data_IF_813997004120
#
_entry.id   IF_813997004120
#
_cell.length_a   1.000
_cell.length_b   1.000
_cell.length_c   1.000
_cell.angle_alpha   90.00
_cell.angle_beta   90.00
_cell.angle_gamma   90.00
#
_symmetry.space_group_name_H-M   'P 1'
#
loop_
_entity.id
_entity.type
_entity.pdbx_description
1 polymer ?
#
# COMPACT_ATOMS: atom_id res chain seq x y z
N UNK A 1 16.15 2.73 -34.99
CA UNK A 1 14.87 3.05 -34.71
C UNK A 1 14.72 2.63 -32.75
N UNK A 2 14.11 3.30 -32.50
CA UNK A 2 14.16 3.10 -30.82
C UNK A 2 13.07 2.28 -30.52
N UNK A 3 13.79 1.17 -29.43
CA UNK A 3 13.10 0.01 -28.99
C UNK A 3 11.86 0.36 -28.63
N UNK A 4 10.65 0.76 -28.55
CA UNK A 4 9.53 0.80 -27.75
C UNK A 4 9.53 -0.47 -26.60
N UNK A 5 9.79 0.19 -25.33
CA UNK A 5 10.22 -0.34 -24.08
C UNK A 5 8.82 -0.70 -23.20
N UNK A 6 8.10 -1.34 -23.67
CA UNK A 6 6.55 -1.79 -22.48
C UNK A 6 6.43 -1.88 -21.08
N UNK A 7 6.45 -0.89 -20.29
CA UNK A 7 6.54 -1.34 -18.51
C UNK A 7 5.29 -1.66 -18.13
N UNK A 8 4.67 -2.82 -17.71
CA UNK A 8 3.30 -3.10 -17.25
C UNK A 8 3.12 -2.66 -16.03
N UNK A 9 1.83 -2.23 -15.54
CA UNK A 9 1.52 -2.45 -14.38
C UNK A 9 0.57 -3.00 -13.79
N UNK A 10 0.32 -2.62 -12.39
CA UNK A 10 -0.65 -4.24 -11.73
C UNK A 10 -1.87 -3.85 -12.62
N UNK A 11 -2.55 -2.29 -12.79
CA UNK A 11 -3.61 -2.15 -13.22
C UNK A 11 -3.92 -3.05 -14.86
N UNK A 12 -2.58 -3.06 -15.29
CA UNK A 12 -2.72 -3.76 -17.02
C UNK A 12 -3.03 -5.19 -16.77
N UNK A 13 -2.97 -6.19 -15.73
CA UNK A 13 -2.79 -7.22 -15.75
C UNK A 13 -4.31 -8.04 -15.20
N UNK A 14 -4.85 -9.16 -15.75
CA UNK A 14 -5.88 -9.72 -15.39
C UNK A 14 -5.86 -10.16 -13.72
N UNK A 15 -6.85 -10.31 -13.24
CA UNK A 15 -6.56 -11.16 -11.57
C UNK A 15 -6.14 -12.35 -11.99
N UNK A 16 -5.55 -12.95 -11.11
CA UNK A 16 -5.45 -14.55 -10.83
C UNK A 16 -6.48 -15.42 -11.26
N UNK A 17 -7.89 -14.98 -10.31
CA UNK A 17 -8.77 -15.33 -10.21
C UNK A 17 -9.65 -15.52 -11.85
N UNK A 18 -9.50 -15.03 -12.27
CA UNK A 18 -10.36 -14.55 -13.42
C UNK A 18 -9.35 -15.65 -15.03
N UNK A 19 -8.20 -16.25 -14.51
CA UNK A 19 -7.53 -16.98 -15.70
C UNK A 19 -8.29 -17.88 -15.74
N UNK A 20 -8.10 -18.29 -16.88
CA UNK A 20 -8.63 -19.44 -17.66
C UNK A 20 -7.86 -20.99 -17.14
N UNK A 21 -8.47 -21.78 -16.35
CA UNK A 21 -7.62 -23.30 -16.16
C UNK A 21 -7.38 -23.77 -16.57
N UNK A 22 -5.94 -24.53 -16.62
CA UNK A 22 -5.48 -25.28 -17.75
C UNK A 22 -6.24 -26.18 -18.23
N UNK A 23 -7.14 -26.95 -17.36
CA UNK A 23 -8.20 -28.24 -17.98
C UNK A 23 -9.04 -27.34 -19.41
N UNK A 24 -9.33 -26.25 -19.15
CA UNK A 24 -9.93 -25.42 -20.20
C UNK A 24 -9.87 -25.80 -21.47
N UNK A 25 -8.67 -25.64 -21.98
CA UNK A 25 -7.72 -25.43 -22.43
C UNK A 25 -6.89 -26.44 -23.35
N UNK A 26 -6.76 -27.13 -24.50
CA UNK A 26 -6.43 -28.53 -24.57
C UNK A 26 -5.19 -27.85 -26.16
N UNK A 27 -5.32 -26.54 -27.19
CA UNK A 27 -4.21 -26.20 -27.91
C UNK A 27 -3.70 -24.63 -27.26
N UNK A 28 -2.91 -24.22 -27.75
CA UNK A 28 -2.49 -23.08 -27.92
C UNK A 28 -3.51 -22.15 -28.45
N UNK A 29 -3.99 -20.69 -27.84
CA UNK A 29 -5.30 -19.86 -28.48
C UNK A 29 -4.49 -19.44 -29.77
N UNK A 30 -3.23 -19.45 -29.87
CA UNK A 30 -2.93 -18.66 -31.12
C UNK A 30 -2.11 -19.65 -32.14
N UNK A 31 -1.09 -20.37 -32.04
CA UNK A 31 -1.15 -21.50 -33.02
C UNK A 31 -1.70 -22.98 -33.28
N UNK A 32 -2.71 -22.83 -32.30
CA UNK A 32 -3.48 -24.48 -32.15
C UNK A 32 -3.14 -25.54 -31.80
N UNK A 33 -1.22 -25.47 -31.56
CA UNK A 33 -0.37 -26.55 -31.16
C UNK A 33 -1.43 -27.18 -29.95
N UNK A 34 -1.41 -28.47 -29.75
CA UNK A 34 -1.62 -29.46 -29.26
C UNK A 34 -1.10 -29.12 -27.71
N UNK A 35 -1.32 -29.31 -26.46
CA UNK A 35 -0.86 -29.52 -25.40
C UNK A 35 -0.52 -30.99 -24.92
N UNK A 36 0.30 -31.67 -25.13
CA UNK A 36 0.84 -33.07 -24.12
C UNK A 36 1.15 -32.97 -22.99
N UNK A 37 1.10 -34.04 -22.18
CA UNK A 37 0.93 -34.74 -21.07
C UNK A 37 2.97 -34.12 -20.92
N UNK A 38 3.49 -32.78 -20.22
CA UNK A 38 4.85 -32.65 -19.94
C UNK A 38 5.50 -31.07 -20.85
N UNK A 39 3.90 -30.98 -21.53
CA UNK A 39 4.42 -29.56 -22.40
C UNK A 39 4.22 -28.40 -21.63
N UNK A 40 4.52 -27.54 -21.07
CA UNK A 40 4.00 -26.54 -20.23
C UNK A 40 2.97 -25.59 -20.93
N UNK A 41 2.24 -25.53 -19.90
CA UNK A 41 0.98 -24.70 -20.77
C UNK A 41 1.84 -22.85 -19.52
N UNK A 42 1.08 -21.83 -20.48
CA UNK A 42 1.59 -20.85 -19.95
C UNK A 42 0.32 -19.50 -20.21
N UNK A 43 0.40 -19.22 -18.99
CA UNK A 43 -0.73 -17.98 -19.03
C UNK A 43 -0.15 -16.49 -19.25
N UNK A 44 -1.01 -15.79 -19.85
CA UNK A 44 -0.45 -14.49 -20.54
C UNK A 44 -1.27 -13.35 -19.17
N UNK A 45 -0.27 -12.89 -18.42
CA UNK A 45 -0.84 -12.38 -17.00
C UNK A 45 -1.57 -11.26 -17.71
N UNK A 46 -1.12 -10.25 -18.94
CA UNK A 46 -2.22 -9.47 -19.50
C UNK A 46 -3.72 -9.65 -19.51
N UNK A 47 -3.99 -10.94 -20.02
CA UNK A 47 -5.58 -11.37 -20.59
C UNK A 47 -5.84 -12.15 -19.97
N UNK A 48 -5.28 -13.35 -19.33
CA UNK A 48 -5.10 -14.63 -18.10
C UNK A 48 -5.50 -15.55 -19.68
N UNK A 49 -5.22 -15.97 -20.58
CA UNK A 49 -5.48 -17.15 -21.38
C UNK A 49 -4.20 -17.79 -21.45
N UNK A 50 -4.49 -19.56 -22.29
CA UNK A 50 -3.25 -20.48 -22.04
C UNK A 50 -2.76 -20.37 -23.59
N UNK A 51 -1.66 -19.99 -23.61
CA UNK A 51 -0.40 -20.18 -24.57
C UNK A 51 0.76 -21.65 -24.08
N UNK A 52 1.37 -21.37 -25.74
CA UNK A 52 2.56 -22.53 -25.46
C UNK A 52 3.86 -21.41 -25.59
N UNK A 53 4.66 -22.05 -25.38
CA UNK A 53 6.44 -21.12 -24.99
C UNK A 53 6.47 -20.02 -26.44
N UNK A 54 6.50 -20.58 -27.43
CA UNK A 54 6.62 -19.32 -28.25
C UNK A 54 5.46 -18.95 -28.87
N UNK A 55 4.60 -18.82 -28.16
CA UNK A 55 3.66 -18.17 -28.49
C UNK A 55 3.56 -16.66 -27.16
N UNK A 56 4.41 -16.56 -26.41
CA UNK A 56 4.60 -16.08 -25.52
C UNK A 56 5.99 -15.66 -25.67
N UNK A 57 6.12 -13.96 -24.73
CA UNK A 57 7.64 -13.85 -23.92
C UNK A 57 7.32 -12.93 -22.84
N UNK A 58 8.50 -13.00 -22.05
CA UNK A 58 8.46 -12.17 -21.17
C UNK A 58 9.32 -10.41 -21.55
N UNK A 59 8.27 -9.85 -20.86
CA UNK A 59 8.26 -8.17 -20.95
C UNK A 59 8.69 -7.30 -19.48
N UNK A 60 8.55 -6.41 -19.58
CA UNK A 60 9.25 -5.66 -17.91
C UNK A 60 8.16 -5.11 -17.65
N UNK A 61 7.54 -5.16 -15.93
CA UNK A 61 6.71 -4.81 -15.17
C UNK A 61 6.60 -4.24 -13.83
N UNK A 62 6.58 -2.98 -13.80
CA UNK A 62 6.72 -2.35 -12.01
C UNK A 62 5.54 -2.79 -11.39
N UNK A 63 5.95 -3.92 -10.69
CA UNK A 63 4.44 -4.02 -9.51
C UNK A 63 4.82 -3.49 -8.16
N UNK A 64 3.71 -3.24 -7.57
CA UNK A 64 3.67 -3.12 -6.17
C UNK A 64 4.45 -3.93 -5.45
N UNK A 65 5.21 -3.64 -4.32
CA UNK A 65 6.08 -4.78 -2.93
C UNK A 65 6.92 -4.98 -4.00
N UNK A 66 7.09 -5.83 -5.24
CA UNK A 66 7.76 -6.50 -5.88
C UNK A 66 8.77 -5.63 -6.88
N UNK A 67 8.31 -4.30 -7.11
CA UNK A 67 9.57 -3.83 -8.18
C UNK A 67 9.65 -4.35 -9.40
N UNK A 68 10.61 -3.52 -9.89
CA UNK A 68 10.56 -4.14 -11.46
C UNK A 68 10.77 -5.47 -11.86
N UNK A 69 10.51 -6.05 -12.56
CA UNK A 69 10.19 -7.87 -12.77
C UNK A 69 9.96 -7.82 -13.81
N UNK A 70 10.55 -8.99 -14.41
CA UNK A 70 9.43 -9.58 -15.90
C UNK A 70 8.25 -10.43 -15.77
N UNK A 71 7.18 -10.28 -16.25
CA UNK A 71 6.18 -10.94 -16.85
C UNK A 71 5.87 -11.87 -17.79
N UNK A 72 5.20 -12.63 -18.02
CA UNK A 72 4.79 -12.98 -19.06
C UNK A 72 3.81 -12.95 -19.88
N UNK A 73 3.86 -12.75 -21.09
CA UNK A 73 2.85 -11.84 -22.14
C UNK A 73 2.96 -12.99 -23.08
N UNK A 74 1.62 -13.04 -23.52
CA UNK A 74 1.42 -13.08 -25.26
C UNK A 74 1.52 -12.78 -26.26
N UNK A 75 2.22 -12.98 -27.22
CA UNK A 75 1.95 -11.86 -28.68
C UNK A 75 1.58 -10.83 -28.86
N UNK A 76 0.17 -11.58 -29.03
CA UNK A 76 -1.13 -10.63 -29.01
C UNK A 76 -0.89 -9.52 -28.20
N UNK A 77 -1.32 -9.43 -27.24
CA UNK A 77 -1.06 -8.81 -26.02
C UNK A 77 -0.10 -7.64 -26.37
N UNK A 78 1.05 -8.30 -26.90
CA UNK A 78 2.37 -7.34 -26.88
C UNK A 78 2.01 -6.55 -27.85
N UNK A 79 1.29 -7.24 -29.14
CA UNK A 79 1.01 -6.42 -30.80
C UNK A 79 0.21 -5.65 -30.42
N UNK A 80 -0.55 -5.45 -29.60
CA UNK A 80 -1.77 -4.39 -29.26
C UNK A 80 -1.16 -3.36 -28.40
N UNK A 81 -0.64 -4.27 -27.22
CA UNK A 81 0.04 -2.89 -26.57
C UNK A 81 1.32 -1.80 -26.94
N UNK A 82 2.53 -2.44 -28.48
CA UNK A 82 3.08 -1.82 -28.36
C UNK A 82 2.43 -0.74 -29.29
N UNK A 83 1.13 -0.45 -30.27
CA UNK A 83 0.53 0.08 -31.22
C UNK A 83 0.10 1.36 -29.95
N UNK A 84 0.28 0.96 -28.60
CA UNK A 84 -0.86 2.09 -27.91
C UNK A 84 0.31 2.73 -27.40
N UNK A 85 0.24 4.00 -27.76
CA UNK A 85 0.94 5.31 -27.31
C UNK A 85 0.85 5.28 -25.72
N UNK A 86 0.18 5.26 -24.95
CA UNK A 86 -0.31 5.10 -23.28
C UNK A 86 -0.04 4.24 -22.54
N UNK A 87 0.65 3.53 -22.93
CA UNK A 87 1.42 2.46 -22.26
C UNK A 87 2.87 2.96 -22.18
N UNK A 88 2.90 3.90 -22.69
CA UNK A 88 4.65 4.35 -22.68
C UNK A 88 4.52 5.50 -21.64
N UNK A 89 3.52 6.47 -20.90
CA UNK A 89 3.58 7.21 -20.14
C UNK A 89 3.29 6.79 -18.62
N UNK A 90 4.75 7.53 -17.84
CA UNK A 90 4.93 7.43 -16.45
C UNK A 90 3.03 8.36 -16.63
N UNK A 91 2.59 8.48 -15.71
CA UNK A 91 0.92 8.50 -14.99
C UNK A 91 1.53 10.14 -14.52
N UNK A 92 1.55 11.10 -15.38
CA UNK A 92 2.08 12.96 -14.88
C UNK A 92 0.91 13.50 -14.98
N UNK A 93 -0.44 13.10 -14.75
CA UNK A 93 -1.67 14.44 -14.39
C UNK A 93 -0.82 15.63 -14.50
N UNK A 94 -1.02 16.40 -15.48
CA UNK A 94 -0.27 17.43 -15.58
C UNK A 94 -1.47 18.27 -15.44
N UNK A 95 -2.58 18.08 -14.38
CA UNK A 95 -3.63 19.08 -14.49
C UNK A 95 -4.09 19.45 -12.83
N UNK A 96 -3.09 18.57 -11.89
CA UNK A 96 -2.87 18.95 -10.33
C UNK A 96 -1.91 19.72 -10.12
N UNK A 97 -1.09 20.15 -10.83
CA UNK A 97 0.23 20.83 -10.37
C UNK A 97 -0.58 22.42 -10.16
N UNK A 98 -1.48 23.01 -11.19
CA UNK A 98 -1.69 24.26 -10.54
C UNK A 98 -2.48 24.49 -9.90
N UNK A 99 -3.36 23.34 -9.23
CA UNK A 99 -3.89 23.34 -8.07
C UNK A 99 -3.70 23.30 -6.86
N UNK A 100 -1.82 22.82 -6.87
CA UNK A 100 -1.65 22.10 -5.72
C UNK A 100 -0.51 24.11 -5.68
N UNK A 101 -0.07 24.29 -6.75
CA UNK A 101 0.29 25.44 -6.22
C UNK A 101 -0.74 26.61 -5.70
N UNK A 102 -1.88 26.53 -6.13
CA UNK A 102 -2.67 27.46 -5.42
C UNK A 102 -2.65 27.29 -4.43
N UNK A 103 -3.36 26.23 -3.67
CA UNK A 103 -2.76 25.56 -2.49
C UNK A 103 -1.97 25.83 -1.18
N UNK A 104 -0.76 25.54 -2.11
CA UNK A 104 0.86 25.73 -1.46
C UNK A 104 0.31 27.65 -1.24
N UNK A 105 -0.29 28.45 -1.69
CA UNK A 105 0.25 29.76 -1.99
C UNK A 105 -1.14 30.01 -1.12
N UNK A 106 -2.36 29.41 -0.86
CA UNK A 106 -3.62 29.56 -0.05
C UNK A 106 -3.25 29.55 1.48
N UNK A 107 -2.09 28.35 1.73
CA UNK A 107 -1.73 28.22 2.63
C UNK A 107 -0.94 28.87 3.31
N UNK A 108 0.05 29.55 2.29
CA UNK A 108 1.17 30.44 2.69
C UNK A 108 0.69 31.27 3.31
N UNK A 109 -0.48 32.19 2.37
CA UNK A 109 -1.07 33.48 2.83
C UNK A 109 -1.91 33.25 3.88
N UNK A 110 -2.49 32.26 4.75
CA UNK A 110 -3.52 32.13 5.40
C UNK A 110 -2.30 31.68 6.35
N UNK A 111 -0.67 31.48 6.56
CA UNK A 111 0.07 31.45 7.47
C UNK A 111 0.60 32.73 7.74
N UNK A 112 0.73 33.73 7.29
CA UNK A 112 1.49 34.81 7.39
C UNK A 112 0.13 36.35 7.50
N UNK A 113 -0.82 35.96 7.50
CA UNK A 113 -1.51 36.45 7.62
C UNK A 113 -1.79 37.37 9.00
N UNK A 114 -2.02 38.88 8.71
CA UNK A 114 -1.44 39.83 9.90
C UNK A 114 -2.93 39.25 11.06
N UNK A 115 -3.83 38.60 11.03
CA UNK A 115 -4.93 37.97 11.85
C UNK A 115 -3.76 37.41 12.32
N UNK A 116 -3.36 36.34 12.18
CA UNK A 116 -2.82 34.86 12.24
C UNK A 116 -1.60 35.24 13.41
N UNK A 117 -0.36 36.49 13.02
CA UNK A 117 0.41 37.03 13.46
C UNK A 117 -0.42 37.47 14.78
N UNK A 118 -1.23 38.00 14.80
CA UNK A 118 -2.12 38.94 15.97
C UNK A 118 -2.66 37.65 16.67
N UNK A 119 -3.33 36.46 16.58
CA UNK A 119 -3.23 35.77 17.00
C UNK A 119 -1.95 34.59 18.00
N UNK A 120 -0.86 34.64 17.11
CA UNK A 120 -0.02 33.84 17.56
C UNK A 120 0.48 34.83 18.94
N UNK A 121 0.84 36.48 18.72
CA UNK A 121 1.15 37.64 19.97
C UNK A 121 0.07 37.31 21.09
N UNK A 122 -1.19 37.21 20.40
CA UNK A 122 -2.10 36.50 21.74
C UNK A 122 -2.11 35.58 22.83
N UNK A 123 -1.67 34.47 22.13
CA UNK A 123 -1.19 33.15 22.37
C UNK A 123 0.41 32.79 23.40
N UNK A 124 1.32 34.04 22.87
CA UNK A 124 2.58 33.98 23.62
C UNK A 124 2.38 34.74 24.94
N UNK A 125 1.35 35.70 24.87
CA UNK A 125 0.99 36.69 25.96
C UNK A 125 0.46 35.79 27.21
N UNK A 126 -0.47 34.70 26.94
CA UNK A 126 -0.98 33.73 27.84
C UNK A 126 0.42 33.10 29.01
N UNK A 127 1.47 32.84 28.36
CA UNK A 127 2.33 31.88 28.60
C UNK A 127 3.07 32.65 29.86
N UNK A 128 2.99 33.94 29.85
CA UNK A 128 4.00 35.01 31.29
C UNK A 128 3.18 35.15 32.39
N UNK A 129 1.87 33.98 33.29
CA UNK A 129 1.49 34.32 34.21
C UNK A 129 1.43 32.97 35.22
N UNK A 130 2.17 31.99 35.26
CA UNK A 130 2.25 31.05 35.90
C UNK A 130 3.34 30.82 36.89
N UNK A 131 4.53 31.72 36.47
CA UNK A 131 5.74 31.55 37.38
C UNK A 131 5.40 32.97 38.54
N UNK A 132 5.90 32.00 39.65
CA UNK A 132 5.78 33.14 40.74
C UNK A 132 4.65 33.17 41.91
N UNK A 133 4.61 32.30 42.80
CA UNK A 133 4.29 32.49 44.10
C UNK A 133 4.76 31.94 45.15
N UNK A 134 6.10 32.20 45.91
CA UNK A 134 7.13 31.42 46.64
C UNK A 134 6.13 31.40 48.25
N UNK A 135 6.73 30.55 49.02
CA UNK A 135 6.96 30.55 50.42
C UNK A 135 5.50 30.52 51.78
N UNK A 136 5.63 29.54 52.14
CA UNK A 136 5.95 29.35 53.76
C UNK A 136 5.51 28.62 54.62
N UNK A 137 6.30 27.74 55.43
CA UNK A 137 6.82 27.63 56.60
C UNK A 137 5.86 26.58 57.27
N UNK A 138 6.13 25.36 58.08
CA UNK A 138 5.83 24.65 59.39
C UNK A 138 4.88 24.69 60.34
N UNK A 139 4.29 23.60 60.22
CA UNK A 139 4.56 23.13 61.43
C UNK A 139 3.96 21.70 61.47
N UNK A 140 5.08 20.90 62.79
CA UNK A 140 5.23 19.65 62.83
C UNK A 140 4.06 19.55 63.88
N UNK A 141 3.86 18.09 63.85
CA UNK A 141 2.80 17.52 64.65
C UNK A 141 2.68 15.76 64.15
N UNK A 142 3.66 15.14 65.32
CA UNK A 142 3.37 14.01 65.59
C UNK A 142 2.10 13.21 65.71
N UNK A 143 2.03 11.58 65.31
CA UNK A 143 1.75 10.63 65.98
C UNK A 143 1.35 9.11 65.11
N UNK A 144 2.72 8.59 66.10
CA UNK A 144 2.21 7.05 65.82
C UNK A 144 1.51 6.35 65.01
N UNK A 145 2.15 5.04 64.50
CA UNK A 145 1.45 3.64 64.36
C UNK A 145 0.05 3.36 63.48
N UNK A 146 0.08 2.10 62.72
CA UNK A 146 -0.34 1.28 62.93
C UNK A 146 -0.26 0.15 61.76
N UNK A 147 0.16 -1.31 61.72
CA UNK A 147 -0.19 -2.30 60.45
C UNK A 147 -1.19 -2.70 60.51
N UNK A 148 -1.33 -3.06 59.40
CA UNK A 148 -1.66 -4.11 59.02
C UNK A 148 -1.86 -4.92 57.72
N UNK A 149 -1.48 -6.39 57.29
CA UNK A 149 -1.67 -7.00 56.50
C UNK A 149 -2.66 -7.50 56.15
N UNK A 150 -2.61 -7.74 54.81
CA UNK A 150 -4.51 -9.14 53.90
C UNK A 150 -3.81 -8.78 52.81
N UNK A 151 -3.78 -9.94 51.42
CA UNK A 151 -3.66 -11.45 51.51
C UNK A 151 -5.41 -10.97 50.44
N UNK A 152 -5.31 -11.22 49.22
CA UNK A 152 -6.51 -12.23 48.77
C UNK A 152 -5.92 -12.86 47.21
N UNK A 153 -6.09 -13.78 47.57
CA UNK A 153 -5.69 -14.62 46.28
C UNK A 153 -7.00 -14.95 45.28
N UNK A 154 -6.87 -14.84 43.86
CA UNK A 154 -7.85 -15.20 43.48
C UNK A 154 -7.21 -16.39 41.39
N UNK A 155 -6.83 -17.16 41.67
CA UNK A 155 -6.73 -18.17 40.15
C UNK A 155 -7.78 -19.03 39.71
N UNK A 156 -8.06 -18.97 38.58
CA UNK A 156 -8.62 -20.37 37.95
C UNK A 156 -8.42 -20.35 36.63
N UNK A 157 -7.49 -21.09 36.48
CA UNK A 157 -7.74 -22.31 35.67
C UNK A 157 -9.09 -22.71 35.23
N UNK A 158 -9.62 -23.77 34.33
CA UNK A 158 -8.81 -24.16 33.11
C UNK A 158 -9.30 -24.68 32.20
N UNK A 159 -9.22 -24.87 30.45
CA UNK A 159 -10.30 -25.86 29.84
C UNK A 159 -9.40 -25.93 28.50
N UNK A 160 -8.89 -27.16 28.45
CA UNK A 160 -8.30 -27.71 27.50
C UNK A 160 -8.85 -28.83 27.59
N UNK A 161 -9.85 -29.52 25.91
CA UNK A 161 -10.07 -30.15 25.64
C UNK A 161 -10.62 -29.97 24.00
N UNK A 162 -9.27 -30.86 23.00
CA UNK A 162 -9.65 -32.36 22.31
C UNK A 162 -10.61 -32.34 20.77
N UNK A 163 -9.62 -32.38 19.93
CA UNK A 163 -9.97 -32.53 18.81
C UNK A 163 -11.24 -34.50 18.94
N UNK A 164 -11.80 -34.32 17.70
CA UNK A 164 -12.17 -35.54 17.19
C UNK A 164 -12.31 -35.47 15.31
N UNK A 165 -11.62 -36.02 15.10
CA UNK A 165 -11.40 -36.87 13.43
C UNK A 165 -12.79 -37.58 13.16
N UNK A 166 -13.47 -37.23 11.68
CA UNK A 166 -13.78 -38.21 11.24
C UNK A 166 -13.20 -38.00 9.24
#
# INVERSE_FOLDING_TARGET
MATVKILYRFNHLKDRREWVKDSARTHCVVCTKKFFLGVGKHHCRRCGDIYCKDCTRMVDAELPGLGRTKLRTCKMCFGRDIQDSDLTMPSSSSEDEEAEEELIKKTEMMLFSPSRVAMERAMAKADKSLAEDDDRTTTNSVISVDSVSSSGSGKSRTGMFRRRDV
#
